data_IF_831993452782
#
_entry.id   IF_831993452782
#
_cell.length_a   1.000
_cell.length_b   1.000
_cell.length_c   1.000
_cell.angle_alpha   90.00
_cell.angle_beta   90.00
_cell.angle_gamma   90.00
#
_symmetry.space_group_name_H-M   'P 1'
#
loop_
_entity.id
_entity.type
_entity.pdbx_description
1 polymer ?
#
# COMPACT_ATOMS: atom_id res chain seq x y z
N UNK A 1 -11.57 -14.55 -40.21
CA UNK A 1 -10.05 -14.23 -39.35
C UNK A 1 -10.13 -12.65 -38.83
N UNK A 2 -10.52 -13.27 -37.58
CA UNK A 2 -10.64 -12.38 -37.26
C UNK A 2 -9.20 -11.82 -36.46
N UNK A 3 -9.23 -10.55 -36.71
CA UNK A 3 -8.40 -9.20 -35.80
C UNK A 3 -8.72 -8.73 -34.76
N UNK A 4 -8.35 -9.72 -34.08
CA UNK A 4 -8.44 -8.55 -32.31
C UNK A 4 -7.09 -7.88 -31.77
N UNK A 5 -6.97 -6.86 -32.75
CA UNK A 5 -6.52 -5.77 -32.05
C UNK A 5 -6.16 -5.67 -30.79
N UNK A 6 -5.58 -6.28 -30.15
CA UNK A 6 -5.32 -6.03 -28.68
C UNK A 6 -5.44 -4.33 -28.07
N UNK A 7 -6.71 -3.56 -27.46
CA UNK A 7 -7.04 -2.76 -26.86
C UNK A 7 -5.95 -2.60 -25.26
N UNK A 8 -4.85 -1.80 -25.95
CA UNK A 8 -4.36 -1.10 -24.95
C UNK A 8 -4.55 -0.26 -24.35
N UNK A 9 -5.45 0.02 -23.42
CA UNK A 9 -6.00 1.22 -22.83
C UNK A 9 -4.92 2.30 -22.72
N UNK A 10 -5.26 3.66 -23.28
CA UNK A 10 -4.23 5.05 -23.55
C UNK A 10 -4.04 5.47 -21.82
N UNK A 11 -4.56 5.21 -20.98
CA UNK A 11 -4.62 5.65 -19.64
C UNK A 11 -3.47 5.03 -18.69
N UNK A 12 -2.58 3.83 -19.17
CA UNK A 12 -1.71 3.77 -17.77
C UNK A 12 -0.57 4.80 -17.69
N UNK A 13 -1.23 5.31 -16.26
CA UNK A 13 -0.14 6.48 -15.78
C UNK A 13 1.07 5.51 -15.71
N UNK A 14 1.99 6.10 -16.11
CA UNK A 14 3.95 5.15 -15.70
C UNK A 14 4.05 6.05 -14.22
N UNK A 15 3.69 5.15 -13.60
CA UNK A 15 3.98 5.60 -11.78
C UNK A 15 4.88 4.43 -11.33
N UNK A 16 5.40 4.47 -10.39
CA UNK A 16 6.36 3.42 -9.20
C UNK A 16 5.10 2.46 -8.91
N UNK A 17 5.70 1.22 -8.82
CA UNK A 17 5.02 0.49 -8.06
C UNK A 17 4.35 0.48 -6.48
N UNK A 18 3.74 0.46 -6.26
CA UNK A 18 3.49 0.57 -4.75
C UNK A 18 3.96 -0.57 -4.36
N UNK A 19 5.03 -0.16 -2.99
CA UNK A 19 5.66 -1.46 -2.25
C UNK A 19 5.43 -0.77 -0.48
N UNK A 20 6.00 -1.57 0.01
CA UNK A 20 5.63 -1.57 1.27
C UNK A 20 6.46 -0.34 2.10
N UNK A 21 7.69 -0.27 1.22
CA UNK A 21 8.30 0.96 1.77
C UNK A 21 8.03 2.22 1.42
N UNK A 22 6.94 2.15 0.42
CA UNK A 22 6.19 3.97 0.18
C UNK A 22 4.84 3.87 0.90
N UNK A 23 4.68 2.87 1.95
CA UNK A 23 3.33 3.55 2.75
C UNK A 23 3.40 3.21 4.32
N UNK A 24 3.02 4.89 4.31
CA UNK A 24 2.72 5.38 5.62
C UNK A 24 1.94 4.90 5.74
N UNK A 25 1.45 4.00 7.33
CA UNK A 25 0.56 3.78 8.00
C UNK A 25 0.90 4.16 9.25
N UNK A 26 1.31 5.09 9.86
CA UNK A 26 1.63 5.33 11.31
C UNK A 26 0.53 6.23 11.59
N UNK A 27 -0.27 7.36 10.95
CA UNK A 27 -1.55 8.14 10.93
C UNK A 27 -2.61 7.48 10.95
N UNK A 28 -2.56 6.47 10.60
CA UNK A 28 -3.91 5.23 11.09
C UNK A 28 -4.54 5.37 12.75
N UNK A 29 -5.59 6.14 13.34
CA UNK A 29 -6.12 5.59 14.36
C UNK A 29 -7.26 4.59 14.53
N UNK A 30 -7.08 3.69 16.09
CA UNK A 30 -8.40 2.78 16.14
C UNK A 30 -9.76 3.53 15.82
N UNK A 31 -10.01 4.87 15.58
CA UNK A 31 -11.14 5.13 15.16
C UNK A 31 -11.84 5.07 13.41
N UNK A 32 -10.93 5.00 12.73
CA UNK A 32 -10.67 5.33 11.73
C UNK A 32 -10.53 3.67 10.59
N UNK A 33 -11.24 2.47 11.76
CA UNK A 33 -11.46 0.87 11.83
C UNK A 33 -12.81 1.15 12.39
N UNK A 34 -14.12 1.07 11.80
CA UNK A 34 -14.99 1.02 12.47
C UNK A 34 -15.39 -0.52 12.23
N UNK A 35 -15.92 -0.83 13.16
CA UNK A 35 -16.36 -2.52 13.30
C UNK A 35 -17.21 -3.18 12.51
N UNK A 36 -16.68 -4.08 11.64
CA UNK A 36 -17.07 -5.12 11.19
C UNK A 36 -18.21 -4.79 9.53
N UNK A 37 -17.71 -4.10 8.82
CA UNK A 37 -18.37 -4.43 7.64
C UNK A 37 -17.91 -3.72 6.51
N UNK A 38 -17.18 -2.56 6.93
CA UNK A 38 -16.30 -1.94 5.86
C UNK A 38 -15.13 -1.29 6.46
N UNK A 39 -13.82 -2.50 5.67
CA UNK A 39 -12.62 -2.29 6.60
C UNK A 39 -11.89 -1.39 5.76
N UNK A 40 -12.29 -0.49 4.09
CA UNK A 40 -11.75 0.75 3.84
C UNK A 40 -12.10 1.37 2.76
N UNK A 41 -13.41 2.19 3.36
CA UNK A 41 -14.26 2.96 2.66
C UNK A 41 -13.44 4.41 3.90
N UNK A 42 -12.65 5.00 3.14
CA UNK A 42 -12.13 6.51 3.43
C UNK A 42 -10.53 6.69 3.84
N UNK A 43 -10.27 4.96 3.59
CA UNK A 43 -8.70 5.15 3.86
C UNK A 43 -7.61 5.63 2.90
N UNK A 44 -7.26 6.92 3.32
CA UNK A 44 -5.85 7.59 2.93
C UNK A 44 -4.89 7.40 3.44
N UNK A 45 -3.62 6.57 2.88
CA UNK A 45 -2.69 6.40 3.14
C UNK A 45 -1.23 6.95 2.51
N UNK A 46 -0.52 7.82 3.22
CA UNK A 46 0.37 8.56 2.60
C UNK A 46 1.37 7.67 2.09
N UNK A 47 1.49 8.29 0.50
CA UNK A 47 3.39 7.53 0.22
C UNK A 47 4.50 8.27 0.77
N UNK A 48 5.25 7.51 1.90
CA UNK A 48 6.14 7.67 2.32
C UNK A 48 7.38 8.33 1.64
N UNK A 49 8.46 9.05 1.82
CA UNK A 49 8.42 10.47 0.64
C UNK A 49 10.20 11.01 1.03
N UNK A 50 10.51 9.97 1.38
CA UNK A 50 12.00 10.60 2.57
C UNK A 50 13.08 10.28 1.10
N UNK A 51 12.83 9.51 0.56
CA UNK A 51 14.11 10.34 -0.69
C UNK A 51 13.60 9.73 -2.46
N UNK A 52 11.98 9.20 -2.81
CA UNK A 52 12.06 8.57 -4.26
C UNK A 52 12.17 9.18 -5.24
N UNK A 53 12.59 9.78 -5.94
CA UNK A 53 12.81 10.95 -7.18
C UNK A 53 11.29 10.65 -7.97
N UNK A 54 11.16 8.96 -8.18
CA UNK A 54 10.18 9.00 -9.00
C UNK A 54 8.41 9.00 -8.67
N UNK A 55 8.44 9.20 -7.38
CA UNK A 55 6.98 9.24 -7.14
C UNK A 55 7.36 11.19 -6.82
N UNK A 56 7.84 11.84 -6.90
CA UNK A 56 8.28 12.87 -6.92
C UNK A 56 7.94 13.47 -8.47
N UNK A 57 8.21 12.67 -9.43
CA UNK A 57 8.06 12.79 -10.99
C UNK A 57 6.21 12.75 -11.15
N UNK A 58 5.61 12.02 -10.08
CA UNK A 58 3.93 11.04 -10.25
C UNK A 58 2.92 12.59 -9.76
N UNK A 59 4.23 13.08 -8.52
CA UNK A 59 3.33 14.01 -8.31
C UNK A 59 3.45 15.87 -8.86
N UNK A 60 4.63 16.04 -9.60
CA UNK A 60 4.60 17.17 -10.48
C UNK A 60 3.60 16.57 -11.77
N UNK A 61 3.67 16.10 -12.01
CA UNK A 61 2.76 15.30 -13.23
C UNK A 61 1.22 15.36 -13.08
N UNK A 62 0.96 15.16 -11.46
CA UNK A 62 -0.93 15.78 -11.46
C UNK A 62 -1.01 17.21 -11.06
N UNK A 63 0.56 17.97 -10.64
CA UNK A 63 0.37 19.39 -10.53
C UNK A 63 0.41 20.23 -12.26
N UNK A 64 0.96 19.43 -13.29
CA UNK A 64 0.55 19.85 -14.16
C UNK A 64 -0.61 19.43 -15.08
N UNK A 65 -0.95 18.06 -14.31
CA UNK A 65 -2.49 17.75 -15.13
C UNK A 65 -3.44 19.07 -14.35
N UNK A 66 -3.52 19.35 -13.06
CA UNK A 66 -3.97 20.07 -12.57
C UNK A 66 -4.40 21.73 -13.18
N UNK A 67 -2.95 22.62 -13.03
CA UNK A 67 -2.78 23.43 -13.67
C UNK A 67 -3.49 23.73 -14.97
N UNK A 68 -3.18 22.91 -15.84
CA UNK A 68 -3.78 22.35 -17.22
C UNK A 68 -5.46 22.49 -17.36
N UNK A 69 -5.71 22.10 -16.16
CA UNK A 69 -7.44 21.46 -16.04
C UNK A 69 -8.10 22.98 -15.29
N UNK A 70 -7.38 23.56 -14.67
CA UNK A 70 -8.31 24.36 -13.75
C UNK A 70 -7.85 25.84 -13.81
N UNK A 71 -6.79 26.13 -14.41
CA UNK A 71 -5.97 27.18 -14.90
C UNK A 71 -5.16 27.90 -13.48
N UNK A 72 -5.23 27.18 -12.38
CA UNK A 72 -4.84 27.70 -11.15
C UNK A 72 -3.15 27.30 -11.28
N UNK A 73 -2.25 28.33 -10.83
CA UNK A 73 -0.86 27.85 -10.31
C UNK A 73 -0.69 27.14 -9.00
N UNK A 74 -0.45 25.88 -9.01
CA UNK A 74 -0.01 25.29 -7.21
C UNK A 74 1.00 25.89 -6.94
N UNK A 75 0.96 26.54 -5.36
CA UNK A 75 2.01 27.24 -5.43
C UNK A 75 3.52 26.28 -4.64
N UNK A 76 4.23 27.04 -5.63
CA UNK A 76 6.04 26.93 -5.11
C UNK A 76 6.89 26.19 -4.11
N UNK A 77 7.44 25.38 -3.51
CA UNK A 77 7.73 25.35 -2.36
C UNK A 77 6.86 24.13 -1.27
N UNK A 78 5.95 23.88 -1.95
CA UNK A 78 5.17 22.89 -0.81
C UNK A 78 5.55 21.41 -1.18
N UNK A 79 5.36 20.71 0.62
CA UNK A 79 5.46 19.76 0.27
C UNK A 79 5.12 18.77 -0.64
N UNK A 80 5.10 17.91 -0.87
CA UNK A 80 4.93 16.67 -2.30
C UNK A 80 4.07 15.93 -1.11
N UNK A 81 2.70 15.45 -1.53
CA UNK A 81 1.32 15.18 -0.83
C UNK A 81 0.57 14.02 -1.00
N UNK A 82 0.92 13.04 -1.76
CA UNK A 82 0.43 11.49 -2.26
C UNK A 82 -0.01 10.73 -1.79
N UNK A 83 -1.02 10.91 -1.51
CA UNK A 83 -1.90 9.52 -1.08
C UNK A 83 -2.37 8.87 -2.19
N UNK A 84 -2.74 7.67 -1.41
CA UNK A 84 -3.58 6.21 -1.78
C UNK A 84 -5.22 6.56 -1.43
N UNK A 85 -5.84 6.39 -1.53
CA UNK A 85 -6.95 6.58 -1.09
C UNK A 85 -7.76 4.86 -1.34
N UNK A 86 -8.61 4.64 -1.21
CA UNK A 86 -9.27 3.23 -1.27
C UNK A 86 -10.67 3.22 -0.62
N UNK A 87 -11.47 2.59 -1.40
CA UNK A 87 -12.78 2.76 -1.15
C UNK A 87 -13.34 1.69 -1.79
N UNK A 88 -14.38 0.86 -1.00
CA UNK A 88 -15.08 -0.55 -1.10
C UNK A 88 -16.00 0.19 -1.29
N UNK A 89 -16.86 -0.58 -2.18
CA UNK A 89 -18.03 -0.41 -3.26
C UNK A 89 -19.09 -1.82 -1.98
N UNK A 90 -19.94 -1.11 -1.00
CA UNK A 90 -20.45 -2.27 -0.05
C UNK A 90 -21.96 -2.67 -0.94
N UNK A 91 -22.34 -2.39 -2.16
CA UNK A 91 -23.26 -3.09 -3.24
C UNK A 91 -22.69 -4.03 -4.27
N UNK A 92 -21.25 -3.94 -4.39
CA UNK A 92 -20.72 -4.34 -5.76
C UNK A 92 -19.61 -5.64 -4.97
N UNK A 93 -18.78 -5.32 -3.96
CA UNK A 93 -17.91 -5.61 -3.40
C UNK A 93 -16.50 -5.48 -3.92
N UNK A 94 -16.40 -4.22 -5.12
CA UNK A 94 -15.71 -3.87 -5.95
C UNK A 94 -14.20 -2.85 -5.02
N UNK A 95 -13.66 -3.02 -5.04
CA UNK A 95 -12.60 -2.02 -4.54
C UNK A 95 -11.74 -1.06 -5.53
N UNK A 96 -11.76 -0.16 -5.44
CA UNK A 96 -11.41 1.19 -5.87
C UNK A 96 -10.20 1.41 -5.22
N UNK A 97 -9.05 1.96 -6.36
CA UNK A 97 -7.75 2.37 -5.44
C UNK A 97 -6.99 4.39 -6.49
N UNK A 98 -7.60 4.95 -5.49
CA UNK A 98 -7.37 6.58 -6.33
C UNK A 98 -5.73 7.38 -5.87
N UNK A 99 -4.84 7.57 -6.53
CA UNK A 99 -3.89 8.25 -6.06
C UNK A 99 -4.53 9.66 -6.04
N UNK A 100 -4.18 10.60 -5.40
CA UNK A 100 -4.89 11.87 -4.55
C UNK A 100 -3.50 12.58 -4.47
N UNK A 101 -3.42 13.93 -5.11
CA UNK A 101 -2.39 14.84 -4.76
C UNK A 101 -3.25 16.06 -4.08
N UNK A 102 -2.39 15.87 -2.67
CA UNK A 102 -3.30 17.24 -2.37
C UNK A 102 -2.70 18.91 -2.68
N UNK A 103 -2.84 19.78 -3.23
CA UNK A 103 -2.18 20.73 -3.69
C UNK A 103 -2.90 21.81 -3.61
N UNK A 104 -1.60 22.75 -2.22
CA UNK A 104 -1.81 24.33 -2.31
C UNK A 104 -1.99 25.37 -3.18
N UNK A 105 -3.11 26.15 -3.30
CA UNK A 105 -3.19 26.73 -4.38
C UNK A 105 -3.88 28.64 -3.63
N UNK A 106 -3.40 29.42 -4.04
CA UNK A 106 -3.43 30.77 -3.45
C UNK A 106 -5.12 31.21 -4.81
N UNK A 107 -5.80 30.86 -4.13
CA UNK A 107 -7.30 31.79 -4.63
C UNK A 107 -7.70 33.00 -3.53
N UNK A 108 -7.58 33.96 -4.65
CA UNK A 108 -7.62 35.69 -4.12
C UNK A 108 -7.34 36.00 -2.80
N UNK A 109 -6.08 35.48 -2.39
CA UNK A 109 -5.17 35.67 -1.17
C UNK A 109 -5.66 34.70 -0.32
N UNK A 110 -5.95 33.96 -0.48
CA UNK A 110 -6.52 32.72 0.62
C UNK A 110 -5.86 31.88 -0.08
N UNK A 111 -5.08 30.58 1.41
CA UNK A 111 -4.53 29.36 0.55
C UNK A 111 -5.42 28.09 0.69
N UNK A 112 -5.99 27.86 -0.44
CA UNK A 112 -7.45 26.85 -0.35
C UNK A 112 -6.42 25.23 -0.91
N UNK A 113 -6.87 24.44 -0.74
CA UNK A 113 -6.41 22.81 -0.64
C UNK A 113 -7.31 22.00 -1.93
N UNK A 114 -6.79 21.88 -2.79
CA UNK A 114 -7.45 21.41 -4.01
C UNK A 114 -7.07 20.20 -3.80
N UNK A 115 -7.53 19.08 -4.66
CA UNK A 115 -7.60 17.17 -4.83
C UNK A 115 -7.12 17.02 -6.38
N UNK A 116 -6.21 16.85 -6.92
CA UNK A 116 -6.39 16.27 -8.04
C UNK A 116 -6.04 14.20 -7.82
N UNK A 117 -6.92 13.56 -8.77
CA UNK A 117 -7.07 12.62 -8.18
C UNK A 117 -7.20 11.85 -9.62
N UNK A 118 -6.34 10.57 -9.94
CA UNK A 118 -6.05 9.13 -10.86
C UNK A 118 -6.42 8.22 -10.16
N UNK A 119 -7.61 7.43 -10.90
CA UNK A 119 -7.70 5.97 -10.55
C UNK A 119 -6.49 4.99 -11.35
N UNK A 120 -6.24 4.35 -10.58
CA UNK A 120 -5.28 2.94 -10.68
C UNK A 120 -5.95 1.88 -10.38
N UNK A 121 -5.38 0.87 -11.21
CA UNK A 121 -5.44 -0.75 -11.13
C UNK A 121 -3.97 -1.52 -10.62
N UNK A 122 -3.79 -1.21 -9.27
CA UNK A 122 -2.61 -2.06 -8.63
C UNK A 122 -2.70 -3.62 -9.24
N UNK A 123 -1.21 -3.74 -9.48
CA UNK A 123 -0.86 -5.29 -9.99
C UNK A 123 -0.81 -5.99 -8.78
N UNK A 124 -1.06 -7.41 -8.85
CA UNK A 124 -1.07 -8.46 -7.29
C UNK A 124 -0.26 -8.07 -6.50
N UNK A 125 1.06 -7.84 -6.73
CA UNK A 125 2.42 -7.30 -5.61
C UNK A 125 2.06 -6.10 -5.14
N UNK A 126 1.42 -5.20 -5.36
CA UNK A 126 0.60 -4.11 -5.03
C UNK A 126 -0.32 -4.50 -4.24
N UNK A 127 -1.25 -4.75 -4.35
CA UNK A 127 -2.05 -5.31 -3.92
C UNK A 127 -1.91 -6.06 -2.35
N UNK A 128 -0.88 -7.51 -2.64
CA UNK A 128 -0.52 -7.89 -1.54
C UNK A 128 0.27 -6.69 -0.37
N UNK A 129 0.92 -5.96 -1.40
CA UNK A 129 1.64 -4.96 -0.28
C UNK A 129 0.88 -3.55 0.40
N UNK A 130 -0.50 -3.76 -0.11
CA UNK A 130 -1.27 -2.42 0.26
C UNK A 130 -2.01 -3.43 1.62
N UNK A 131 -2.49 -4.64 1.24
CA UNK A 131 -3.57 -5.05 2.23
C UNK A 131 -2.45 -4.99 3.40
N UNK A 132 -1.05 -5.36 3.35
CA UNK A 132 -0.69 -5.71 4.49
C UNK A 132 0.07 -4.74 5.21
N UNK A 133 0.01 -3.04 4.29
CA UNK A 133 0.49 -2.44 5.16
C UNK A 133 -1.04 -1.99 6.14
N UNK A 134 -2.00 -2.37 5.78
CA UNK A 134 -3.46 -2.26 6.09
C UNK A 134 -3.99 -3.14 7.53
N UNK A 135 -3.31 -3.62 7.47
CA UNK A 135 -2.98 -4.57 9.17
C UNK A 135 -3.19 -4.03 9.84
N UNK A 136 -4.05 -4.41 10.83
CA UNK A 136 -4.39 -3.25 12.15
C UNK A 136 -2.62 -3.17 13.41
N UNK A 137 -2.55 -2.39 13.19
CA UNK A 137 -1.36 -2.33 14.28
C UNK A 137 -2.04 -1.58 15.63
N UNK A 138 -2.52 -2.00 16.84
CA UNK A 138 -3.02 -1.43 18.43
C UNK A 138 -1.85 -1.81 19.32
N UNK A 139 -0.76 -1.36 19.19
CA UNK A 139 0.13 -1.79 19.90
C UNK A 139 1.81 -2.46 19.91
N UNK A 140 2.75 -1.94 20.41
CA UNK A 140 4.22 -2.23 19.85
C UNK A 140 3.98 -3.98 19.66
N UNK A 141 3.99 -4.80 20.32
CA UNK A 141 3.79 -6.35 19.68
C UNK A 141 3.39 -6.66 18.45
N UNK A 142 2.12 -5.91 18.15
CA UNK A 142 1.47 -6.04 16.71
C UNK A 142 2.28 -5.42 15.45
N UNK A 143 2.78 -3.96 16.08
CA UNK A 143 3.65 -3.44 14.82
C UNK A 143 4.82 -4.23 14.36
N UNK A 144 5.68 -4.69 15.69
CA UNK A 144 6.92 -5.79 15.51
C UNK A 144 6.44 -7.16 14.69
N UNK A 145 5.11 -7.03 15.01
CA UNK A 145 4.35 -9.02 14.32
C UNK A 145 4.43 -8.01 13.06
N UNK A 146 4.09 -6.81 12.71
CA UNK A 146 3.72 -6.60 10.94
C UNK A 146 4.66 -6.21 10.79
N UNK A 147 6.00 -5.92 11.31
CA UNK A 147 6.99 -5.24 10.42
C UNK A 147 8.09 -6.62 10.58
N UNK A 148 7.59 -7.96 11.27
CA UNK A 148 8.32 -9.02 10.76
C UNK A 148 7.90 -9.51 10.14
N UNK A 149 6.76 -9.89 9.67
CA UNK A 149 6.30 -10.08 8.76
C UNK A 149 6.28 -9.48 7.48
N UNK A 150 6.52 -8.39 7.35
CA UNK A 150 6.89 -7.66 5.95
C UNK A 150 8.17 -8.48 5.21
N UNK A 151 9.47 -8.77 6.47
CA UNK A 151 10.41 -8.98 5.97
C UNK A 151 10.11 -10.46 5.62
N UNK A 152 9.90 -11.31 6.19
CA UNK A 152 9.73 -12.21 5.76
C UNK A 152 8.27 -12.88 4.51
N UNK A 153 7.88 -12.11 4.18
CA UNK A 153 7.20 -11.62 2.93
C UNK A 153 7.87 -11.40 1.75
N UNK A 154 9.10 -10.76 1.58
CA UNK A 154 10.29 -9.98 0.94
C UNK A 154 10.93 -11.43 0.94
N UNK A 155 10.74 -12.69 1.39
CA UNK A 155 12.06 -13.31 1.55
C UNK A 155 11.64 -14.30 -0.28
N UNK A 156 12.30 -14.18 -1.27
CA UNK A 156 12.24 -15.28 -2.41
C UNK A 156 12.00 -16.36 -2.27
N UNK A 157 11.87 -17.09 -1.22
CA UNK A 157 10.92 -18.19 -1.17
C UNK A 157 9.61 -18.35 -0.51
N UNK A 158 9.38 -17.51 -0.04
CA UNK A 158 7.77 -17.08 0.06
C UNK A 158 7.05 -16.37 -0.87
N UNK A 159 7.36 -15.10 -1.32
CA UNK A 159 7.47 -14.29 -2.53
C UNK A 159 6.87 -15.29 -3.59
N UNK A 160 5.20 -14.50 -3.45
CA UNK A 160 4.09 -15.26 -4.12
C UNK A 160 2.98 -16.35 -4.19
N UNK A 161 3.60 -16.66 -2.46
CA UNK A 161 2.09 -17.27 -1.61
C UNK A 161 1.50 -16.64 -0.74
N UNK A 162 0.26 -16.65 -0.68
CA UNK A 162 -0.74 -16.37 -0.06
C UNK A 162 -0.20 -16.20 1.79
N UNK A 163 -0.26 -15.45 2.42
CA UNK A 163 -0.26 -14.97 3.34
C UNK A 163 -1.66 -15.53 4.61
N UNK A 164 -1.66 -16.46 5.24
CA UNK A 164 -2.68 -16.99 5.79
C UNK A 164 -3.14 -16.54 7.55
N UNK A 165 -1.64 -16.88 8.32
CA UNK A 165 -1.03 -16.16 9.65
C UNK A 165 -0.34 -15.87 10.01
N UNK A 166 0.35 -15.05 11.38
CA UNK A 166 1.24 -15.24 12.06
C UNK A 166 1.60 -15.21 13.62
N UNK A 167 1.84 -15.22 14.29
CA UNK A 167 1.75 -14.53 15.60
C UNK A 167 3.59 -14.40 16.15
N UNK A 168 3.60 -13.96 17.33
CA UNK A 168 4.87 -13.78 18.05
C UNK A 168 4.57 -14.12 19.78
N UNK A 169 4.95 -15.78 19.31
CA UNK A 169 4.64 -16.51 21.09
C UNK A 169 5.30 -15.56 21.65
N UNK A 170 5.26 -15.91 23.60
CA UNK A 170 5.68 -15.73 24.76
C UNK A 170 6.78 -16.73 24.44
N UNK A 171 7.66 -16.88 23.94
CA UNK A 171 8.46 -17.25 23.48
C UNK A 171 9.42 -16.61 22.72
N UNK A 172 8.97 -15.77 22.16
CA UNK A 172 10.02 -14.54 21.68
C UNK A 172 9.95 -15.18 20.09
N UNK A 173 9.29 -15.96 20.01
CA UNK A 173 9.19 -16.36 18.48
C UNK A 173 8.09 -16.06 17.25
N UNK A 174 8.67 -15.41 16.54
CA UNK A 174 7.91 -15.32 15.21
C UNK A 174 7.43 -16.80 14.04
N UNK A 175 6.51 -17.07 13.75
CA UNK A 175 5.85 -18.00 12.72
C UNK A 175 5.08 -17.16 12.02
N UNK A 176 5.08 -18.00 10.88
CA UNK A 176 3.87 -17.24 9.97
C UNK A 176 3.66 -18.72 9.08
N UNK A 177 2.38 -18.29 8.64
CA UNK A 177 2.03 -19.47 7.55
C UNK A 177 1.66 -18.78 5.93
N UNK A 178 2.41 -19.65 5.12
CA UNK A 178 1.54 -19.35 3.44
C UNK A 178 1.42 -20.25 2.81
N UNK A 179 0.68 -20.20 2.27
CA UNK A 179 0.21 -20.82 0.91
C UNK A 179 0.25 -20.78 -0.59
N UNK A 180 0.00 -21.74 -1.46
CA UNK A 180 -0.07 -21.46 -2.69
C UNK A 180 -0.87 -21.40 -2.77
N UNK A 181 -1.18 -20.99 -3.93
CA UNK A 181 -2.62 -20.77 -5.11
C UNK A 181 -3.44 -21.87 -4.64
N UNK A 182 -3.07 -23.06 -5.42
CA UNK A 182 -4.09 -24.07 -5.18
C UNK A 182 -3.78 -25.10 -3.90
N UNK A 183 -3.72 -24.32 -2.57
CA UNK A 183 -3.48 -24.92 -1.44
C UNK A 183 -2.92 -26.11 -0.73
N UNK A 184 -1.69 -26.25 -2.01
CA UNK A 184 -0.82 -28.16 -2.10
C UNK A 184 0.46 -27.35 -1.40
N UNK A 185 1.29 -26.64 -1.11
CA UNK A 185 1.91 -26.08 -0.79
C UNK A 185 1.90 -25.40 -0.05
N UNK A 186 2.54 -25.41 1.49
CA UNK A 186 2.56 -24.45 2.79
C UNK A 186 3.73 -24.27 3.09
N UNK A 187 4.30 -22.76 3.36
CA UNK A 187 5.53 -22.42 3.72
C UNK A 187 5.38 -21.83 5.28
N UNK A 188 6.17 -22.53 6.37
CA UNK A 188 6.15 -21.59 7.10
C UNK A 188 7.35 -20.99 7.90
N UNK A 189 6.86 -19.92 8.02
CA UNK A 189 8.30 -18.68 8.12
C UNK A 189 8.39 -18.69 9.40
N UNK A 190 9.76 -19.02 10.62
CA UNK A 190 9.84 -18.67 11.44
C UNK A 190 11.15 -18.31 11.98
N UNK A 191 11.22 -16.96 13.28
CA UNK A 191 12.26 -16.25 13.49
C UNK A 191 12.33 -16.56 15.10
N UNK A 192 13.48 -17.30 15.60
CA UNK A 192 13.69 -17.11 16.54
C UNK A 192 14.16 -16.39 17.84
N UNK A 193 13.92 -15.64 18.66
CA UNK A 193 14.37 -14.17 19.52
C UNK A 193 14.08 -13.65 18.21
N UNK A 194 12.43 -13.11 18.01
CA UNK A 194 12.37 -12.44 16.92
C UNK A 194 13.05 -10.61 16.93
N UNK A 195 12.99 -10.35 18.42
CA UNK A 195 13.72 -8.91 18.71
C UNK A 195 14.54 -8.66 18.76
N UNK A 196 15.76 -10.22 18.75
CA UNK A 196 17.35 -9.72 18.29
C UNK A 196 17.36 -9.54 16.69
N UNK A 197 18.10 -8.41 16.48
CA UNK A 197 18.06 -8.11 14.85
C UNK A 197 19.25 -8.63 14.01
N UNK A 198 19.88 -10.04 14.91
CA UNK A 198 21.14 -10.86 14.46
C UNK A 198 20.04 -12.11 14.41
N UNK A 199 18.68 -11.91 14.54
CA UNK A 199 18.00 -13.30 14.24
C UNK A 199 17.76 -13.91 13.08
N UNK A 200 17.70 -15.23 12.50
CA UNK A 200 17.42 -15.44 11.26
C UNK A 200 16.27 -15.99 10.73
N UNK A 201 15.77 -15.83 9.78
CA UNK A 201 14.30 -16.46 9.21
C UNK A 201 14.87 -17.83 8.50
N UNK A 202 14.18 -18.93 9.18
CA UNK A 202 14.21 -20.13 8.84
C UNK A 202 12.86 -20.45 7.98
N UNK A 203 12.96 -20.71 6.87
CA UNK A 203 12.03 -21.55 6.16
C UNK A 203 11.71 -23.03 5.87
N UNK A 204 10.39 -23.51 6.07
CA UNK A 204 10.11 -25.15 6.12
C UNK A 204 8.95 -24.55 4.90
N UNK A 205 9.37 -25.42 4.11
CA UNK A 205 8.64 -25.99 2.89
C UNK A 205 8.09 -27.07 2.96
N UNK A 206 6.49 -27.37 3.00
CA UNK A 206 6.06 -28.66 3.14
C UNK A 206 4.57 -28.94 1.97
N UNK A 207 4.76 -29.76 1.39
CA UNK A 207 3.98 -30.49 0.26
C UNK A 207 4.65 -30.91 -0.73
#
# INVERSE_FOLDING_TARGET
>A
MDKKTLGLSEDEVHRPEIMLENLDVSGFTKQDFLDDTFFYDGICIPLVQLSNPEWKSVWFWMVNKFEMKSGYIVKENQPVDLCLYIEDDPTTEERSYTLSAFLKIDDYGEVITECETEKIIPVKGEIEAINLALLKVSNYEEYFLKYTRYQVAANKLISGFGFVMDEIDSSDMYKSIWLSCDQKVCIIGCISNVHNATSKLQVLKVG
#
